data_IF_027775844630
#
_entry.id   IF_027775844630
#
_cell.length_a   1.000
_cell.length_b   1.000
_cell.length_c   1.000
_cell.angle_alpha   90.00
_cell.angle_beta   90.00
_cell.angle_gamma   90.00
#
_symmetry.space_group_name_H-M   'P 1'
#
loop_
_entity.id
_entity.type
_entity.pdbx_description
1 polymer ?
#
# COMPACT_ATOMS: atom_id res chain seq x y z
N UNK A 1 -5.10 -4.90 -9.79
CA UNK A 1 -5.93 -3.37 -10.07
C UNK A 1 -7.45 -4.04 -9.96
N UNK A 2 -7.97 -3.93 -9.22
CA UNK A 2 -9.92 -4.41 -8.73
C UNK A 2 -10.14 -3.37 -8.54
N UNK A 3 -11.68 -3.63 -9.08
CA UNK A 3 -12.82 -3.22 -8.43
C UNK A 3 -12.99 -2.13 -7.62
N UNK A 4 -12.84 -2.53 -6.56
CA UNK A 4 -13.02 -2.13 -4.91
C UNK A 4 -11.95 -1.28 -4.78
N UNK A 5 -10.93 -0.72 -5.56
CA UNK A 5 -9.85 -0.17 -5.06
C UNK A 5 -9.93 1.03 -5.06
N UNK A 6 -10.83 1.93 -6.02
CA UNK A 6 -11.02 3.30 -6.24
C UNK A 6 -9.37 4.16 -6.88
N UNK A 7 -9.06 3.01 -7.54
CA UNK A 7 -7.59 3.83 -8.76
C UNK A 7 -7.89 4.93 -9.32
N UNK A 8 -9.04 4.87 -10.27
CA UNK A 8 -9.58 5.95 -10.89
C UNK A 8 -9.51 7.36 -10.04
N UNK A 9 -9.97 7.65 -8.81
CA UNK A 9 -10.07 8.87 -8.01
C UNK A 9 -8.79 8.75 -7.60
N UNK A 10 -7.72 8.30 -7.59
CA UNK A 10 -6.03 8.77 -7.06
C UNK A 10 -5.23 9.06 -8.25
N UNK A 11 -5.94 8.61 -9.35
CA UNK A 11 -5.03 9.04 -10.66
C UNK A 11 -5.45 10.45 -11.08
N UNK A 12 -6.73 10.73 -11.04
CA UNK A 12 -7.57 12.00 -10.76
C UNK A 12 -6.80 13.39 -9.74
N UNK A 13 -6.58 12.61 -8.67
CA UNK A 13 -5.59 13.24 -7.75
C UNK A 13 -4.24 13.48 -7.56
N UNK A 14 -3.25 12.50 -8.94
CA UNK A 14 -1.97 12.54 -8.56
C UNK A 14 -1.12 13.23 -9.00
N UNK A 15 -0.28 14.26 -7.98
CA UNK A 15 0.09 15.42 -8.41
C UNK A 15 1.23 14.85 -9.60
N UNK A 16 2.09 15.79 -10.18
CA UNK A 16 2.57 16.08 -11.64
C UNK A 16 4.22 14.92 -11.16
N UNK A 17 4.42 15.71 -9.89
CA UNK A 17 6.00 15.62 -9.15
C UNK A 17 6.03 13.58 -9.05
N UNK A 18 4.78 13.33 -8.91
CA UNK A 18 4.75 11.77 -8.75
C UNK A 18 4.20 10.78 -10.07
N UNK A 19 5.24 9.64 -9.97
CA UNK A 19 5.17 8.36 -10.88
C UNK A 19 4.26 7.53 -10.38
N UNK A 20 3.31 6.98 -10.73
CA UNK A 20 2.35 6.18 -10.26
C UNK A 20 2.52 4.71 -11.42
N UNK A 21 2.95 3.56 -10.67
CA UNK A 21 3.27 1.84 -10.98
C UNK A 21 2.73 1.16 -10.90
N UNK A 22 1.84 0.67 -12.30
CA UNK A 22 0.89 0.16 -11.68
C UNK A 22 1.56 -1.65 -12.08
N UNK A 23 2.02 -2.80 -11.48
CA UNK A 23 1.76 -4.24 -11.83
C UNK A 23 1.08 -5.28 -11.00
N UNK A 24 0.63 -6.10 -12.46
CA UNK A 24 -0.31 -6.76 -12.12
C UNK A 24 -1.32 -6.49 -13.16
N UNK A 25 -2.23 -7.25 -13.60
CA UNK A 25 -3.63 -7.39 -14.14
C UNK A 25 -4.71 -6.89 -13.26
N UNK A 26 -6.02 -7.01 -14.00
CA UNK A 26 -7.05 -7.10 -13.20
C UNK A 26 -8.31 -5.75 -14.05
N UNK A 27 -9.72 -6.45 -13.67
CA UNK A 27 -11.20 -5.72 -14.28
C UNK A 27 -11.17 -4.20 -14.47
N UNK A 28 -9.92 -3.40 -13.51
CA UNK A 28 -10.09 -2.11 -14.24
C UNK A 28 -8.86 -1.36 -15.21
N UNK A 29 -7.61 -2.83 -15.41
CA UNK A 29 -6.49 -2.10 -16.06
C UNK A 29 -7.26 -1.18 -17.28
N UNK A 30 -8.01 -2.41 -18.22
CA UNK A 30 -8.06 -0.96 -19.57
C UNK A 30 -8.91 0.03 -19.39
N UNK A 31 -9.68 0.41 -18.83
CA UNK A 31 -10.13 1.39 -18.40
C UNK A 31 -9.17 2.52 -17.64
N UNK A 32 -8.71 2.08 -16.84
CA UNK A 32 -7.47 3.45 -16.12
C UNK A 32 -6.56 3.36 -17.29
N UNK A 33 -5.98 2.64 -18.04
CA UNK A 33 -5.28 2.97 -19.25
C UNK A 33 -6.04 3.74 -20.30
N UNK A 34 -7.23 3.79 -20.72
CA UNK A 34 -7.60 4.78 -21.28
C UNK A 34 -7.88 6.06 -20.72
N UNK A 35 -7.71 6.44 -19.54
CA UNK A 35 -7.53 8.04 -18.88
C UNK A 35 -6.02 7.65 -18.07
N UNK A 36 -4.99 6.83 -18.51
CA UNK A 36 -3.50 7.45 -17.87
C UNK A 36 -3.08 8.69 -18.11
N UNK A 37 -2.27 8.97 -17.26
CA UNK A 37 -1.80 10.34 -17.75
C UNK A 37 -0.01 10.02 -17.95
N UNK A 38 0.77 10.94 -18.21
CA UNK A 38 1.93 11.12 -18.81
C UNK A 38 2.95 10.48 -17.59
N UNK A 39 2.52 10.54 -16.47
CA UNK A 39 3.34 9.82 -15.15
C UNK A 39 2.69 8.77 -14.32
N UNK A 40 1.60 8.17 -15.82
CA UNK A 40 1.02 6.46 -14.93
C UNK A 40 2.45 5.86 -16.13
N UNK A 41 2.25 4.50 -15.27
CA UNK A 41 2.61 3.43 -15.92
C UNK A 41 2.16 2.05 -15.93
N UNK A 42 1.97 1.53 -16.78
CA UNK A 42 1.46 -0.23 -16.49
C UNK A 42 2.18 -1.05 -17.02
N UNK A 43 2.92 -2.00 -16.22
CA UNK A 43 3.81 -3.15 -16.27
C UNK A 43 3.32 -4.07 -16.93
N UNK A 44 1.93 -5.09 -16.39
CA UNK A 44 1.41 -6.20 -16.65
C UNK A 44 1.60 -6.97 -15.45
N UNK A 45 1.60 -7.98 -16.04
CA UNK A 45 1.60 -9.10 -14.46
C UNK A 45 3.13 -9.45 -14.41
N UNK A 46 2.81 -9.63 -13.16
CA UNK A 46 4.12 -10.52 -12.42
C UNK A 46 4.75 -11.26 -11.58
N UNK A 47 5.48 -12.08 -11.05
CA UNK A 47 5.46 -13.47 -10.67
C UNK A 47 5.23 -13.11 -9.25
N UNK A 48 4.69 -13.89 -8.53
CA UNK A 48 4.89 -13.81 -7.05
C UNK A 48 6.25 -14.01 -6.13
N UNK A 49 7.50 -14.23 -6.83
CA UNK A 49 8.71 -14.79 -6.37
C UNK A 49 9.43 -13.15 -7.05
N UNK A 50 8.60 -12.18 -7.68
CA UNK A 50 9.13 -10.83 -8.17
C UNK A 50 8.35 -9.89 -7.54
N UNK A 51 7.71 -10.03 -6.23
CA UNK A 51 7.17 -9.11 -5.67
C UNK A 51 8.01 -8.90 -4.43
N UNK A 52 9.23 -8.87 -4.44
CA UNK A 52 9.94 -7.70 -3.49
C UNK A 52 10.83 -7.28 -4.11
N UNK A 53 10.65 -7.19 -5.50
CA UNK A 53 12.02 -6.36 -6.63
C UNK A 53 10.94 -5.10 -6.69
N UNK A 54 9.62 -5.52 -7.33
CA UNK A 54 8.87 -4.97 -7.57
C UNK A 54 8.82 -3.88 -6.44
N UNK A 55 8.55 -4.29 -5.20
CA UNK A 55 8.30 -3.61 -3.76
C UNK A 55 9.44 -2.92 -3.67
N UNK A 56 10.54 -2.97 -3.80
CA UNK A 56 11.48 -2.58 -4.05
C UNK A 56 12.09 -1.44 -4.68
N UNK A 57 11.26 -1.15 -5.85
CA UNK A 57 11.69 -0.19 -6.98
C UNK A 57 10.82 0.98 -6.80
N UNK A 58 10.02 1.10 -5.51
CA UNK A 58 9.08 1.94 -5.33
C UNK A 58 9.84 2.96 -4.21
N UNK A 59 9.30 3.80 -3.93
CA UNK A 59 9.82 4.48 -2.64
C UNK A 59 8.55 4.62 -1.63
N UNK A 60 7.18 4.66 -1.72
CA UNK A 60 5.72 4.07 -1.28
C UNK A 60 5.16 3.26 -1.92
N UNK A 61 4.35 2.48 -1.39
CA UNK A 61 3.44 1.72 -1.91
C UNK A 61 1.95 1.86 -1.50
N UNK A 62 1.43 1.67 -2.84
CA UNK A 62 0.00 2.42 -2.77
C UNK A 62 -1.04 1.08 -2.00
N UNK A 63 -1.96 1.48 -0.91
CA UNK A 63 -2.75 0.90 -0.50
C UNK A 63 -3.96 1.59 -0.88
N UNK A 64 -5.18 1.27 -1.48
CA UNK A 64 -6.54 1.45 -1.09
C UNK A 64 -7.49 0.95 -0.70
N UNK A 65 -8.79 1.39 0.01
CA UNK A 65 -9.82 0.59 -0.20
C UNK A 65 -10.92 1.94 -0.44
N UNK A 66 -11.99 1.41 -0.71
CA UNK A 66 -13.04 2.47 -1.72
C UNK A 66 -14.27 2.26 -0.07
N UNK A 67 -14.49 3.46 -0.13
CA UNK A 67 -15.80 4.05 0.51
C UNK A 67 -16.79 2.77 0.61
N UNK A 68 -17.41 2.39 1.85
CA UNK A 68 -18.39 1.54 1.73
C UNK A 68 -18.27 -0.38 2.46
N UNK A 69 -16.17 -0.18 1.92
CA UNK A 69 -15.65 -1.26 2.10
C UNK A 69 -15.36 -1.50 3.65
N UNK A 70 -15.84 -0.42 4.43
CA UNK A 70 -14.88 -0.32 5.89
C UNK A 70 -15.84 -1.84 6.77
N UNK A 71 -15.08 -2.36 7.76
CA UNK A 71 -14.99 -3.80 8.40
C UNK A 71 -15.75 -4.68 7.56
N UNK A 72 -15.37 -4.73 5.96
CA UNK A 72 -15.86 -5.74 4.73
C UNK A 72 -14.55 -6.77 4.83
N UNK A 73 -13.48 -6.21 4.98
CA UNK A 73 -11.63 -6.54 4.68
C UNK A 73 -10.68 -5.47 5.01
N UNK A 74 -9.72 -6.37 5.31
CA UNK A 74 -8.59 -5.96 5.62
C UNK A 74 -7.71 -5.47 4.46
N UNK A 75 -7.02 -4.73 3.55
CA UNK A 75 -6.19 -5.31 2.23
C UNK A 75 -4.81 -5.74 3.01
N UNK A 76 -4.67 -7.06 2.90
CA UNK A 76 -3.64 -8.00 2.95
C UNK A 76 -2.43 -7.90 2.35
N UNK A 77 -2.68 -7.26 1.44
CA UNK A 77 -0.90 -6.75 0.81
C UNK A 77 -0.27 -5.55 1.83
N UNK A 78 -1.17 -4.96 2.74
CA UNK A 78 -0.27 -4.06 3.77
C UNK A 78 0.55 -4.94 4.23
N UNK A 79 1.18 -5.53 4.56
CA UNK A 79 1.52 -6.88 5.39
C UNK A 79 3.07 -6.91 4.54
N UNK A 80 2.63 -7.51 3.44
CA UNK A 80 3.99 -7.67 2.39
C UNK A 80 4.19 -6.46 2.07
N UNK A 81 3.85 -4.98 2.31
CA UNK A 81 4.10 -3.76 2.03
C UNK A 81 5.46 -3.54 3.09
N UNK A 82 4.63 -4.11 4.54
CA UNK A 82 5.32 -3.50 5.89
C UNK A 82 6.60 -4.27 5.76
N UNK A 83 6.43 -5.74 5.88
CA UNK A 83 7.36 -6.56 5.39
C UNK A 83 9.24 -6.32 4.63
N UNK A 84 8.60 -5.71 3.69
CA UNK A 84 9.35 -5.13 2.43
C UNK A 84 10.14 -4.16 3.03
N UNK A 85 9.73 -3.51 4.44
CA UNK A 85 10.42 -1.88 4.83
C UNK A 85 10.00 -0.71 3.72
N UNK A 86 8.70 -0.80 3.36
CA UNK A 86 8.41 0.25 2.50
C UNK A 86 6.88 1.00 3.33
N UNK A 87 7.17 2.21 2.83
CA UNK A 87 6.11 3.28 3.58
C UNK A 87 4.84 2.87 2.74
N UNK A 88 3.78 3.32 3.52
CA UNK A 88 2.40 2.90 3.07
C UNK A 88 2.18 4.48 2.90
N UNK A 89 1.35 4.69 1.67
CA UNK A 89 0.42 5.72 1.05
C UNK A 89 -1.01 5.24 0.84
N UNK A 90 -2.18 5.32 1.99
CA UNK A 90 -3.29 4.86 1.66
C UNK A 90 -4.55 5.61 1.34
N UNK A 91 -5.27 5.37 0.87
CA UNK A 91 -6.58 6.26 0.47
C UNK A 91 -7.50 5.01 0.68
N UNK A 92 -8.61 5.70 1.61
CA UNK A 92 -9.32 4.49 2.21
C UNK A 92 -10.41 5.79 3.65
N UNK A 93 -11.61 5.18 4.30
CA UNK A 93 -12.27 5.58 5.24
C UNK A 93 -11.22 5.92 6.40
N UNK A 94 -11.14 6.89 6.99
CA UNK A 94 -10.59 6.99 7.80
C UNK A 94 -11.47 6.55 9.11
N UNK A 95 -10.74 6.08 10.39
CA UNK A 95 -10.80 5.18 11.01
C UNK A 95 -10.75 3.43 10.94
N UNK A 96 -10.83 3.47 9.64
CA UNK A 96 -10.60 2.17 9.29
C UNK A 96 -8.97 1.41 9.94
N UNK A 97 -8.67 0.18 9.69
CA UNK A 97 -7.62 -0.49 10.15
C UNK A 97 -6.35 0.10 10.02
N UNK A 98 -6.04 0.37 8.66
CA UNK A 98 -5.17 0.54 7.71
C UNK A 98 -5.10 2.40 8.10
N UNK A 99 -5.87 3.25 8.26
CA UNK A 99 -5.81 4.42 8.85
C UNK A 99 -5.05 4.35 10.26
N UNK A 100 -5.78 3.87 10.85
CA UNK A 100 -5.27 3.67 12.59
C UNK A 100 -4.06 3.31 12.93
N UNK A 101 -3.63 2.11 11.88
CA UNK A 101 -2.08 1.54 12.03
C UNK A 101 -0.77 2.65 11.24
N UNK A 102 -1.38 3.27 10.42
CA UNK A 102 -0.28 4.16 9.39
C UNK A 102 -0.44 5.60 10.81
N UNK A 103 -1.50 6.42 11.30
CA UNK A 103 -1.18 7.28 12.28
C UNK A 103 -0.57 6.95 13.20
N UNK A 104 -0.69 5.59 14.17
CA UNK A 104 -0.45 5.23 15.26
C UNK A 104 0.94 4.89 15.30
N UNK A 105 1.37 4.42 14.07
CA UNK A 105 2.69 3.72 14.00
C UNK A 105 3.84 4.78 12.99
N UNK A 106 3.11 5.56 12.16
CA UNK A 106 4.28 6.34 11.76
C UNK A 106 4.78 5.69 10.83
N UNK A 107 4.10 4.91 9.66
CA UNK A 107 4.41 4.37 8.90
C UNK A 107 4.02 4.65 7.36
N UNK A 108 3.45 5.42 7.13
CA UNK A 108 3.28 6.26 6.03
C UNK A 108 2.01 7.34 6.18
N UNK A 109 1.50 7.69 4.77
CA UNK A 109 0.49 8.99 4.66
C UNK A 109 -1.15 8.59 4.63
N UNK A 110 -2.10 9.02 5.11
CA UNK A 110 -3.00 9.08 4.40
C UNK A 110 -3.48 9.95 3.68
N UNK A 111 -3.68 10.23 2.35
CA UNK A 111 -4.02 10.73 1.59
C UNK A 111 -2.33 11.69 0.82
N UNK A 112 -2.33 12.26 -0.14
CA UNK A 112 -1.08 12.81 -0.48
C UNK A 112 -0.79 14.06 0.23
N UNK A 113 0.49 13.64 0.79
CA UNK A 113 1.44 14.63 1.52
C UNK A 113 1.44 16.07 1.22
N UNK A 114 1.65 16.89 2.01
CA UNK A 114 1.57 18.20 1.11
C UNK A 114 3.71 18.56 0.84
N UNK A 115 4.44 17.73 1.17
CA UNK A 115 5.45 17.62 0.62
C UNK A 115 6.09 16.34 0.90
N UNK A 116 7.00 16.01 0.04
CA UNK A 116 7.68 14.53 -0.12
C UNK A 116 9.17 15.36 0.63
N UNK A 117 9.39 13.99 1.81
CA UNK A 117 10.72 13.97 2.47
C UNK A 117 11.33 12.61 1.99
N UNK A 118 12.72 12.09 1.98
CA UNK A 118 13.22 11.07 1.41
C UNK A 118 13.76 10.63 2.82
N UNK A 119 13.86 11.44 3.39
CA UNK A 119 14.61 10.81 5.00
C UNK A 119 13.19 10.40 5.85
N UNK A 120 12.50 11.18 5.92
CA UNK A 120 10.99 10.33 6.08
C UNK A 120 10.32 9.66 6.02
N UNK A 121 10.28 9.39 4.49
CA UNK A 121 10.19 7.86 3.82
C UNK A 121 11.12 7.00 4.22
N UNK A 122 12.23 6.92 4.49
CA UNK A 122 13.71 5.99 4.73
C UNK A 122 13.13 5.39 6.30
N UNK A 123 12.40 6.47 7.45
CA UNK A 123 12.55 6.30 8.58
C UNK A 123 11.21 5.30 8.87
N UNK A 124 9.80 6.11 7.86
CA UNK A 124 8.68 5.06 7.85
C UNK A 124 8.85 4.29 7.32
N UNK A 125 9.90 3.19 6.52
CA UNK A 125 10.12 1.93 6.30
C UNK A 125 10.88 1.51 6.92
N UNK A 126 11.54 1.90 7.57
CA UNK A 126 12.05 1.08 8.79
C UNK A 126 11.27 0.73 9.65
N UNK A 127 10.17 1.54 10.40
CA UNK A 127 9.22 1.77 11.67
C UNK A 127 7.98 0.42 10.52
N UNK A 128 8.18 0.43 9.52
CA UNK A 128 6.68 -0.81 9.04
C UNK A 128 7.77 -1.94 8.70
N UNK A 129 9.29 -2.19 8.60
CA UNK A 129 10.07 -3.26 8.76
C UNK A 129 9.90 -3.73 10.12
N UNK A 130 10.14 -3.02 11.12
CA UNK A 130 9.96 -3.37 12.14
C UNK A 130 8.61 -3.76 12.89
N UNK A 131 8.07 -2.82 12.60
CA UNK A 131 6.50 -3.71 12.82
C UNK A 131 6.08 -4.71 12.15
N UNK A 132 6.01 -5.29 11.20
CA UNK A 132 6.70 -6.79 9.87
C UNK A 132 6.59 -7.78 11.18
N UNK A 133 8.25 -7.12 11.79
CA UNK A 133 8.96 -8.65 12.19
C UNK A 133 8.26 -8.32 13.80
N UNK A 134 8.05 -7.05 14.54
CA UNK A 134 7.84 -7.50 15.83
C UNK A 134 5.86 -8.12 15.94
N UNK A 135 5.34 -7.71 15.23
CA UNK A 135 3.66 -7.80 15.54
C UNK A 135 3.19 -9.17 14.41
N UNK A 136 3.47 -9.24 13.04
CA UNK A 136 3.23 -9.87 12.04
C UNK A 136 3.76 -10.70 11.49
N UNK A 137 5.21 -11.27 11.91
CA UNK A 137 5.65 -12.32 11.41
C UNK A 137 4.81 -13.90 11.56
N UNK A 138 5.48 -14.78 11.05
CA UNK A 138 4.66 -16.09 10.97
C UNK A 138 4.97 -16.93 12.95
N UNK A 139 5.99 -16.70 13.43
CA UNK A 139 6.36 -16.94 14.55
C UNK A 139 5.57 -16.15 15.72
N UNK A 140 5.46 -14.80 15.22
CA UNK A 140 4.70 -14.23 16.69
C UNK A 140 3.25 -14.40 16.63
N UNK A 141 2.67 -14.68 15.56
CA UNK A 141 1.18 -15.08 15.15
C UNK A 141 1.28 -16.35 15.35
N UNK A 142 1.62 -17.47 15.33
CA UNK A 142 1.43 -18.74 15.87
C UNK A 142 1.79 -18.88 17.54
N UNK A 143 2.95 -17.75 17.72
CA UNK A 143 2.81 -17.94 19.24
C UNK A 143 1.52 -17.42 20.27
N UNK A 144 0.94 -16.32 19.32
CA UNK A 144 0.04 -15.70 19.85
C UNK A 144 -1.49 -16.81 20.17
N UNK A 145 -1.34 -17.26 18.74
CA UNK A 145 -2.39 -18.44 18.94
C UNK A 145 -2.45 -19.77 19.68
N UNK A 146 -1.12 -20.18 19.70
CA UNK A 146 -0.71 -21.67 20.57
C UNK A 146 -1.26 -20.96 22.25
N UNK A 147 -1.20 -19.57 22.44
CA UNK A 147 -1.59 -18.81 23.95
C UNK A 147 -3.20 -18.84 23.91
N UNK A 148 -3.68 -18.75 23.02
CA UNK A 148 -4.90 -18.33 23.16
C UNK A 148 -5.89 -19.81 23.07
N UNK A 149 -5.44 -21.41 22.53
CA UNK A 149 -6.10 -22.27 23.10
C UNK A 149 -5.75 -22.91 24.24
#
# INVERSE_FOLDING_TARGET
IGRVQGLDKVMDMLPEDVELHFYGTGAMEKKLEERKRKNVFFHGPYFRSQQNEVLAACDIALVTLQEGMYGLGVPSKTYNILASGRPVLFFGPKGSEIDLLIREEGIGYCGWPEKWDRTTLIEMGRKARALAESKYSESVILDKFLKAI
#
